data_IF_315442911872
#
_entry.id   IF_315442911872
#
_cell.length_a   1.000
_cell.length_b   1.000
_cell.length_c   1.000
_cell.angle_alpha   90.00
_cell.angle_beta   90.00
_cell.angle_gamma   90.00
#
_symmetry.space_group_name_H-M   'P 1'
#
loop_
_entity.id
_entity.type
_entity.pdbx_description
1 polymer ?
#
# COMPACT_ATOMS: atom_id res chain seq x y z
N UNK A 1 23.46 18.89 -27.86
CA UNK A 1 24.34 17.92 -27.01
C UNK A 1 23.72 17.39 -25.91
N UNK A 2 23.15 15.90 -26.02
CA UNK A 2 22.16 15.41 -25.33
C UNK A 2 23.30 14.90 -24.19
N UNK A 3 22.47 15.43 -23.08
CA UNK A 3 23.00 14.42 -21.84
C UNK A 3 22.41 12.81 -21.86
N UNK A 4 23.61 11.88 -22.07
CA UNK A 4 23.95 10.87 -22.06
C UNK A 4 22.88 10.31 -20.89
N UNK A 5 22.04 9.72 -21.06
CA UNK A 5 21.00 8.77 -19.71
C UNK A 5 22.05 7.64 -19.46
N UNK A 6 22.63 8.01 -18.21
CA UNK A 6 23.48 7.15 -17.62
C UNK A 6 22.39 6.49 -16.54
N UNK A 7 22.21 4.76 -17.67
CA UNK A 7 21.81 3.54 -16.74
C UNK A 7 22.65 2.97 -16.11
N UNK A 8 22.64 2.20 -14.39
CA UNK A 8 23.07 1.59 -13.61
C UNK A 8 23.55 0.52 -14.42
N UNK A 9 24.51 -0.14 -14.14
CA UNK A 9 24.73 -1.31 -15.08
C UNK A 9 23.54 -2.74 -14.58
N UNK A 10 23.16 -2.42 -13.20
CA UNK A 10 21.89 -3.56 -13.22
C UNK A 10 20.51 -2.96 -14.28
N UNK A 11 20.51 -1.77 -14.23
CA UNK A 11 19.47 -1.15 -15.25
C UNK A 11 19.45 -1.26 -16.58
N UNK A 12 21.04 -1.41 -16.88
CA UNK A 12 20.90 -2.38 -18.20
C UNK A 12 21.13 -3.64 -18.57
N UNK A 13 21.56 -4.79 -17.19
CA UNK A 13 20.91 -5.69 -17.56
C UNK A 13 19.44 -5.81 -17.96
N UNK A 14 18.68 -5.45 -16.69
CA UNK A 14 17.46 -5.62 -16.81
C UNK A 14 16.57 -5.15 -18.23
N UNK A 15 17.00 -3.84 -18.80
CA UNK A 15 16.72 -3.43 -20.49
C UNK A 15 17.07 -4.15 -21.11
N UNK A 16 18.24 -5.37 -21.33
CA UNK A 16 18.63 -5.98 -22.06
C UNK A 16 17.78 -7.18 -22.18
N UNK A 17 17.11 -7.98 -21.26
CA UNK A 17 16.48 -9.22 -20.63
C UNK A 17 15.35 -8.94 -21.07
N UNK A 18 14.71 -7.68 -21.32
CA UNK A 18 13.21 -7.09 -21.39
C UNK A 18 13.23 -6.93 -22.71
N UNK A 19 14.13 -6.69 -23.57
CA UNK A 19 14.44 -6.48 -24.91
C UNK A 19 14.59 -7.47 -25.59
N UNK A 20 15.31 -8.28 -25.32
CA UNK A 20 14.99 -10.06 -25.63
C UNK A 20 13.85 -10.84 -25.39
N UNK A 21 12.88 -10.01 -24.76
CA UNK A 21 11.82 -10.79 -24.79
C UNK A 21 10.91 -11.56 -23.32
N UNK A 22 12.14 -11.33 -22.62
CA UNK A 22 11.71 -12.18 -21.11
C UNK A 22 10.64 -11.18 -20.41
N UNK A 23 9.79 -12.65 -19.89
CA UNK A 23 8.90 -11.29 -18.74
C UNK A 23 9.24 -11.62 -17.49
N UNK A 24 8.60 -10.06 -16.72
CA UNK A 24 9.20 -9.62 -15.39
C UNK A 24 9.37 -11.31 -14.14
N UNK A 25 9.07 -12.09 -14.42
CA UNK A 25 9.11 -13.62 -13.65
C UNK A 25 10.37 -13.93 -14.47
N UNK A 26 11.09 -14.08 -15.76
CA UNK A 26 11.97 -14.81 -16.01
C UNK A 26 12.93 -13.48 -15.75
N UNK A 27 12.95 -12.33 -16.18
CA UNK A 27 13.66 -11.14 -15.74
C UNK A 27 14.57 -11.64 -14.08
N UNK A 28 13.35 -11.61 -13.11
CA UNK A 28 13.52 -12.09 -11.64
C UNK A 28 14.65 -13.42 -11.25
N UNK A 29 13.93 -14.43 -12.19
CA UNK A 29 15.05 -15.50 -12.24
C UNK A 29 16.16 -15.55 -12.59
N UNK A 30 16.34 -14.77 -13.41
CA UNK A 30 17.68 -14.88 -14.36
C UNK A 30 18.77 -13.65 -13.26
N UNK A 31 17.91 -12.68 -12.54
CA UNK A 31 18.70 -12.05 -12.00
C UNK A 31 18.73 -12.38 -10.27
N UNK A 32 17.95 -13.08 -9.97
CA UNK A 32 17.51 -13.45 -8.18
C UNK A 32 17.00 -12.54 -7.47
N UNK A 33 15.96 -11.91 -8.40
CA UNK A 33 15.98 -10.94 -7.18
C UNK A 33 13.98 -11.18 -7.78
N UNK A 34 13.16 -10.14 -6.99
CA UNK A 34 11.45 -10.26 -7.07
C UNK A 34 11.04 -10.02 -8.10
N UNK A 35 10.47 -10.70 -8.99
CA UNK A 35 9.22 -10.13 -9.76
C UNK A 35 8.50 -8.45 -9.59
N UNK A 36 8.71 -7.90 -8.09
CA UNK A 36 8.43 -6.36 -7.91
C UNK A 36 9.54 -5.72 -7.93
N UNK A 37 10.67 -6.61 -7.66
CA UNK A 37 12.42 -5.57 -7.70
C UNK A 37 12.38 -4.90 -9.15
N UNK A 38 12.31 -6.49 -10.04
CA UNK A 38 11.73 -6.24 -11.43
C UNK A 38 11.59 -4.76 -12.52
N UNK A 39 9.76 -5.08 -11.52
CA UNK A 39 8.87 -3.50 -11.77
C UNK A 39 9.82 -2.14 -11.22
N UNK A 40 10.12 -1.75 -10.23
CA UNK A 40 10.48 -0.83 -9.54
C UNK A 40 11.82 -0.51 -10.55
N UNK A 41 12.88 -1.55 -10.92
CA UNK A 41 13.58 -1.04 -11.68
C UNK A 41 13.58 -0.48 -13.31
N UNK A 42 12.50 -0.92 -13.88
CA UNK A 42 11.58 -0.60 -14.91
C UNK A 42 11.17 0.54 -14.94
N UNK A 43 10.31 0.91 -13.95
CA UNK A 43 9.95 2.06 -13.85
C UNK A 43 10.88 3.36 -13.73
N UNK A 44 12.38 3.32 -13.48
CA UNK A 44 13.15 3.58 -13.49
C UNK A 44 13.62 3.99 -14.66
N UNK A 45 14.03 2.47 -14.95
CA UNK A 45 14.55 2.57 -16.80
C UNK A 45 13.76 3.17 -17.31
N UNK A 46 12.20 3.22 -17.53
CA UNK A 46 11.40 4.08 -17.84
C UNK A 46 11.38 5.79 -17.84
N UNK A 47 11.51 5.89 -16.51
CA UNK A 47 11.69 7.68 -16.19
C UNK A 47 13.06 8.29 -16.90
N UNK A 48 14.17 7.35 -16.62
CA UNK A 48 15.72 8.04 -17.77
C UNK A 48 15.48 8.14 -18.65
N UNK A 49 14.86 6.84 -19.73
CA UNK A 49 14.47 6.54 -21.24
C UNK A 49 13.99 7.35 -21.30
N UNK A 50 12.85 7.82 -20.86
CA UNK A 50 11.47 8.71 -21.37
C UNK A 50 11.02 7.34 -22.26
N UNK A 51 10.37 6.52 -22.03
CA UNK A 51 10.10 5.46 -22.67
C UNK A 51 8.11 5.61 -21.78
N UNK A 52 7.52 5.49 -22.16
CA UNK A 52 6.02 5.05 -21.79
C UNK A 52 5.41 3.72 -21.82
N UNK A 53 6.19 2.72 -22.50
CA UNK A 53 5.82 1.55 -22.29
C UNK A 53 7.25 0.67 -23.06
N UNK A 54 7.04 -0.89 -22.60
CA UNK A 54 7.97 -1.52 -22.64
C UNK A 54 8.44 -1.61 -24.51
N UNK A 55 7.52 -1.74 -25.20
CA UNK A 55 8.21 -1.69 -26.88
C UNK A 55 9.36 -0.19 -27.38
N UNK A 56 8.82 0.93 -26.61
CA UNK A 56 9.52 1.81 -26.59
C UNK A 56 10.95 1.63 -25.97
N UNK A 57 10.95 0.83 -24.93
CA UNK A 57 12.19 0.54 -24.33
C UNK A 57 12.64 -0.31 -25.04
N UNK A 58 12.20 -1.75 -25.17
CA UNK A 58 12.62 -2.24 -26.79
C UNK A 58 13.70 -1.21 -27.86
N UNK A 59 12.43 -0.80 -28.07
CA UNK A 59 13.56 -0.24 -29.49
C UNK A 59 14.60 1.04 -29.00
N UNK A 60 14.62 1.58 -27.65
CA UNK A 60 15.84 2.84 -26.61
C UNK A 60 16.89 1.17 -26.86
N UNK A 61 16.57 0.46 -26.08
CA UNK A 61 17.94 -1.01 -26.17
C UNK A 61 18.60 -1.17 -27.77
N UNK A 62 17.76 -1.26 -28.55
CA UNK A 62 18.13 -1.49 -29.79
C UNK A 62 18.75 -0.42 -30.59
N UNK A 63 18.34 0.70 -30.10
CA UNK A 63 19.15 2.12 -30.65
C UNK A 63 20.41 2.54 -30.41
N UNK A 64 20.25 2.25 -28.78
CA UNK A 64 21.66 2.78 -28.36
C UNK A 64 22.88 1.43 -27.83
N UNK A 65 22.57 0.35 -28.96
CA UNK A 65 23.38 -0.71 -29.06
C UNK A 65 23.38 -1.72 -28.15
N UNK A 66 22.75 -1.46 -27.11
CA UNK A 66 22.36 -2.57 -25.65
C UNK A 66 22.00 -3.81 -26.64
N UNK A 67 21.67 -4.08 -27.46
CA UNK A 67 21.62 -5.19 -28.09
C UNK A 67 21.35 -5.08 -29.82
N UNK A 68 21.63 -6.40 -30.35
CA UNK A 68 21.79 -6.02 -31.82
C UNK A 68 20.54 -6.71 -32.39
N UNK A 69 20.10 -5.86 -33.35
CA UNK A 69 18.53 -6.29 -34.09
C UNK A 69 19.06 -7.92 -34.82
N UNK A 70 19.79 -8.65 -35.00
CA UNK A 70 19.31 -9.86 -35.67
C UNK A 70 19.12 -11.06 -34.05
N UNK A 71 18.91 -10.45 -33.13
CA UNK A 71 18.53 -11.56 -32.08
C UNK A 71 16.70 -11.54 -31.74
N UNK A 72 16.51 -10.52 -32.55
CA UNK A 72 14.83 -10.40 -32.28
C UNK A 72 13.92 -11.68 -33.44
N UNK A 73 14.22 -12.67 -33.77
CA UNK A 73 13.55 -13.48 -34.64
C UNK A 73 13.04 -14.28 -33.84
N UNK A 74 11.81 -14.43 -34.17
CA UNK A 74 10.26 -15.46 -34.21
C UNK A 74 10.78 -16.63 -33.09
N UNK A 75 9.49 -17.01 -32.74
CA UNK A 75 9.17 -17.45 -31.72
C UNK A 75 8.84 -19.32 -32.71
N UNK A 76 9.87 -20.04 -32.34
CA UNK A 76 10.31 -21.19 -33.56
C UNK A 76 8.62 -22.67 -32.45
N UNK A 77 8.27 -23.25 -33.58
CA UNK A 77 7.49 -23.81 -33.05
C UNK A 77 8.06 -25.20 -33.04
N UNK A 78 8.31 -25.92 -32.45
CA UNK A 78 8.55 -27.31 -32.05
C UNK A 78 7.64 -28.64 -32.42
N UNK A 79 7.47 -28.62 -33.35
CA UNK A 79 6.19 -29.99 -33.34
C UNK A 79 7.30 -31.27 -33.07
N UNK A 80 7.11 -31.65 -32.36
CA UNK A 80 7.40 -33.26 -31.89
C UNK A 80 6.29 -33.72 -31.73
N UNK A 81 5.86 -35.07 -31.95
CA UNK A 81 4.88 -35.87 -32.06
C UNK A 81 4.91 -36.69 -30.87
N UNK A 82 3.49 -36.93 -30.05
CA UNK A 82 3.41 -37.23 -28.57
C UNK A 82 2.91 -39.41 -29.49
N UNK A 83 3.38 -40.50 -29.29
CA UNK A 83 3.15 -41.06 -29.05
C UNK A 83 1.25 -41.79 -28.22
N UNK A 84 0.82 -42.11 -28.94
CA UNK A 84 -0.35 -42.72 -28.98
C UNK A 84 -0.13 -44.23 -28.50
N UNK A 85 -1.07 -44.13 -26.65
CA UNK A 85 -1.88 -44.88 -26.15
C UNK A 85 -2.92 -44.77 -26.23
N UNK A 86 -3.90 -45.96 -27.10
CA UNK A 86 -5.08 -46.38 -27.22
C UNK A 86 -5.52 -46.98 -25.36
N UNK A 87 -6.26 -46.47 -24.99
CA UNK A 87 -7.58 -47.42 -24.06
C UNK A 87 -8.63 -46.83 -24.32
N UNK A 88 -9.35 -47.92 -24.95
CA UNK A 88 -11.10 -48.11 -25.13
C UNK A 88 -11.63 -48.45 -23.26
N UNK A 89 -12.68 -46.62 -23.58
CA UNK A 89 -13.39 -47.25 -22.70
C UNK A 89 -14.73 -46.96 -23.15
N UNK A 90 -15.65 -47.37 -23.49
CA UNK A 90 -17.11 -47.34 -24.24
C UNK A 90 -18.09 -46.89 -23.45
N UNK A 91 -18.75 -45.30 -23.85
CA UNK A 91 -19.27 -45.32 -23.11
C UNK A 91 -20.85 -45.66 -22.70
N UNK A 92 -21.24 -45.36 -21.95
CA UNK A 92 -22.03 -46.08 -21.12
C UNK A 92 -23.46 -44.63 -21.69
N UNK A 93 -24.60 -45.63 -22.12
CA UNK A 93 -25.98 -44.73 -22.60
C UNK A 93 -26.50 -44.62 -21.40
N UNK A 94 -27.05 -43.17 -21.18
CA UNK A 94 -27.75 -42.59 -20.21
C UNK A 94 -29.19 -43.24 -20.25
N UNK A 95 -29.98 -44.03 -19.46
CA UNK A 95 -31.23 -44.45 -18.97
C UNK A 95 -32.12 -43.55 -19.81
N UNK A 96 -33.20 -43.82 -20.29
CA UNK A 96 -34.02 -42.84 -20.92
C UNK A 96 -35.22 -42.88 -20.24
N UNK A 97 -34.88 -43.01 -18.84
CA UNK A 97 -36.15 -42.86 -18.04
C UNK A 97 -35.79 -41.81 -17.25
N UNK A 98 -34.87 -41.51 -17.04
CA UNK A 98 -34.00 -39.74 -16.46
C UNK A 98 -34.21 -38.68 -17.38
N UNK A 99 -33.99 -38.42 -18.75
CA UNK A 99 -34.26 -37.70 -19.54
C UNK A 99 -35.70 -37.46 -19.86
N UNK A 100 -36.61 -38.06 -19.74
CA UNK A 100 -38.37 -38.30 -19.91
C UNK A 100 -38.69 -37.08 -18.39
N UNK A 101 -38.18 -37.77 -17.30
CA UNK A 101 -38.21 -36.67 -15.89
C UNK A 101 -38.09 -35.41 -16.01
N UNK A 102 -36.56 -34.78 -17.00
CA UNK A 102 -36.37 -33.62 -17.02
C UNK A 102 -37.49 -32.76 -17.80
N UNK A 103 -37.47 -33.42 -19.23
CA UNK A 103 -38.14 -32.66 -19.94
C UNK A 103 -39.37 -32.16 -18.89
N UNK A 104 -40.22 -33.28 -18.66
CA UNK A 104 -41.68 -32.76 -17.93
C UNK A 104 -41.14 -31.59 -17.15
N UNK A 105 -40.08 -32.09 -15.75
CA UNK A 105 -39.83 -30.77 -14.96
C UNK A 105 -39.63 -29.45 -15.82
N UNK A 106 -38.67 -29.31 -16.74
CA UNK A 106 -38.93 -28.29 -17.60
C UNK A 106 -40.18 -27.33 -18.27
N UNK A 107 -40.92 -27.92 -18.83
CA UNK A 107 -42.23 -27.97 -19.00
C UNK A 107 -43.09 -27.49 -18.02
N UNK A 108 -43.02 -27.95 -17.23
CA UNK A 108 -43.59 -28.18 -16.01
C UNK A 108 -43.31 -26.30 -14.97
N UNK A 109 -42.21 -25.77 -15.72
CA UNK A 109 -41.51 -24.53 -15.19
C UNK A 109 -41.82 -23.36 -15.99
N UNK A 110 -41.89 -23.60 -17.48
CA UNK A 110 -42.71 -22.87 -18.67
C UNK A 110 -43.91 -22.94 -18.38
N UNK A 111 -44.34 -23.57 -18.10
CA UNK A 111 -45.74 -23.01 -18.01
C UNK A 111 -46.61 -22.37 -16.48
N UNK A 112 -45.97 -22.31 -15.40
CA UNK A 112 -45.64 -21.88 -14.13
C UNK A 112 -45.22 -20.39 -14.52
N UNK A 113 -44.20 -20.47 -15.12
CA UNK A 113 -43.75 -18.52 -15.87
C UNK A 113 -44.76 -18.17 -16.51
N UNK A 114 -45.60 -18.68 -17.66
CA UNK A 114 -46.25 -18.30 -18.36
C UNK A 114 -47.78 -18.24 -17.70
N UNK A 115 -47.94 -17.79 -16.49
CA UNK A 115 -49.20 -18.23 -15.79
C UNK A 115 -49.67 -16.53 -15.06
N UNK A 116 -48.40 -15.78 -14.73
CA UNK A 116 -47.66 -14.86 -13.74
C UNK A 116 -47.63 -13.51 -15.10
N UNK A 117 -48.43 -13.17 -16.34
CA UNK A 117 -48.06 -12.46 -16.73
C UNK A 117 -49.67 -11.64 -17.36
N UNK A 118 -50.39 -11.15 -16.22
CA UNK A 118 -51.96 -10.33 -16.82
C UNK A 118 -51.54 -9.44 -17.88
N UNK A 119 -52.19 -8.93 -18.63
CA UNK A 119 -51.52 -8.16 -19.76
C UNK A 119 -52.51 -6.96 -19.27
N UNK A 120 -52.02 -5.50 -18.60
CA UNK A 120 -52.36 -4.23 -18.64
C UNK A 120 -51.37 -3.09 -19.08
N UNK A 121 -50.98 -2.75 -20.10
CA UNK A 121 -51.02 -1.32 -20.65
C UNK A 121 -50.21 -1.10 -21.37
N UNK A 122 -51.14 -0.89 -22.87
CA UNK A 122 -50.31 -0.29 -24.00
C UNK A 122 -50.33 0.90 -24.15
N UNK A 123 -48.84 1.47 -23.67
CA UNK A 123 -48.70 3.11 -23.91
C UNK A 123 -47.48 2.97 -24.66
N UNK A 124 -47.76 3.88 -25.69
CA UNK A 124 -46.64 3.94 -26.62
C UNK A 124 -45.28 3.91 -26.74
N UNK A 125 -44.25 3.13 -27.09
CA UNK A 125 -42.86 2.63 -27.57
C UNK A 125 -42.25 4.21 -28.52
N UNK A 126 -41.68 5.20 -27.42
CA UNK A 126 -40.75 6.18 -28.12
C UNK A 126 -39.84 5.36 -28.56
N UNK A 127 -39.47 5.33 -29.75
CA UNK A 127 -38.36 4.71 -30.23
C UNK A 127 -36.99 5.00 -30.33
N UNK A 128 -36.91 6.26 -29.16
CA UNK A 128 -35.91 6.78 -28.82
C UNK A 128 -35.21 7.31 -27.39
N UNK A 129 -35.74 6.70 -27.05
CA UNK A 129 -34.87 6.65 -24.96
C UNK A 129 -34.37 5.66 -24.89
N UNK A 130 -33.24 5.75 -24.98
CA UNK A 130 -31.87 5.20 -24.39
C UNK A 130 -32.08 5.17 -23.61
N UNK A 131 -32.43 4.25 -22.84
CA UNK A 131 -32.36 3.40 -21.55
C UNK A 131 -31.33 4.18 -20.82
N UNK A 132 -31.02 4.34 -19.50
CA UNK A 132 -29.83 5.40 -18.61
C UNK A 132 -29.43 4.47 -18.83
N UNK A 133 -28.40 3.61 -19.04
CA UNK A 133 -27.09 2.80 -18.57
C UNK A 133 -26.68 3.74 -17.30
N UNK A 134 -27.21 2.76 -16.53
CA UNK A 134 -27.40 2.39 -14.79
C UNK A 134 -25.33 2.27 -14.82
N UNK A 135 -25.10 3.84 -14.74
CA UNK A 135 -23.27 3.75 -14.12
C UNK A 135 -23.71 3.44 -12.67
N UNK A 136 -23.51 2.30 -12.95
CA UNK A 136 -23.27 1.51 -11.54
C UNK A 136 -21.84 2.24 -10.61
N UNK A 137 -22.34 3.63 -9.78
CA UNK A 137 -21.42 3.93 -8.95
C UNK A 137 -20.20 3.01 -8.39
N UNK A 138 -19.12 3.02 -9.31
CA UNK A 138 -18.27 1.96 -8.72
C UNK A 138 -17.81 2.46 -7.11
N UNK A 139 -18.12 1.71 -6.54
CA UNK A 139 -17.88 1.67 -4.96
C UNK A 139 -16.59 1.94 -4.66
N UNK A 140 -15.86 2.84 -4.43
CA UNK A 140 -14.46 2.32 -4.20
C UNK A 140 -14.16 2.12 -3.08
N UNK A 141 -14.83 2.18 -1.94
CA UNK A 141 -14.67 1.43 -0.53
C UNK A 141 -15.61 -0.10 -0.66
N UNK A 142 -14.65 -0.99 0.33
CA UNK A 142 -15.01 -2.45 0.37
C UNK A 142 -14.63 -2.43 1.68
N UNK A 143 -15.71 -3.23 2.35
CA UNK A 143 -15.19 -3.79 3.86
C UNK A 143 -14.64 -5.19 3.07
N UNK A 144 -13.46 -5.35 3.83
CA UNK A 144 -12.24 -6.88 4.71
C UNK A 144 -12.69 -7.72 5.38
N UNK A 145 -12.15 -8.55 5.77
CA UNK A 145 -12.14 -9.56 6.19
C UNK A 145 -11.37 -8.57 7.95
N UNK A 146 -12.25 -8.70 8.93
CA UNK A 146 -11.69 -7.75 10.03
C UNK A 146 -10.02 -8.42 10.79
N UNK A 147 -10.41 -7.49 11.49
CA UNK A 147 -8.74 -7.96 12.22
C UNK A 147 -9.16 -8.68 13.59
N UNK A 148 -8.64 -9.91 13.65
CA UNK A 148 -8.97 -10.97 14.46
C UNK A 148 -9.30 -10.73 15.80
N UNK A 149 -8.60 -9.26 16.31
CA UNK A 149 -8.55 -8.30 17.43
C UNK A 149 -8.55 -7.24 16.88
N UNK A 150 -9.61 -6.13 18.12
CA UNK A 150 -9.79 -4.52 17.85
C UNK A 150 -8.35 -4.19 18.65
N UNK A 151 -7.85 -3.03 17.47
CA UNK A 151 -5.81 -2.60 17.95
C UNK A 151 -6.44 -0.96 17.54
N UNK A 152 -5.60 -0.36 18.22
CA UNK A 152 -5.21 0.79 17.97
C UNK A 152 -3.93 1.06 17.78
N UNK A 153 -3.21 2.30 17.45
CA UNK A 153 -1.69 2.67 18.03
C UNK A 153 -0.69 1.61 17.20
N UNK A 154 -0.97 0.78 16.43
CA UNK A 154 -0.57 -0.41 16.06
C UNK A 154 0.66 0.16 15.00
N UNK A 155 1.98 -0.25 14.76
CA UNK A 155 2.49 -0.11 13.51
C UNK A 155 2.08 -0.97 12.13
N UNK A 156 2.44 -0.73 10.54
CA UNK A 156 2.13 -1.29 9.50
C UNK A 156 3.32 -1.64 8.73
N UNK A 157 3.75 -2.49 7.91
CA UNK A 157 4.70 -2.10 6.74
C UNK A 157 3.71 -3.69 5.67
N UNK A 158 4.67 -3.57 4.34
CA UNK A 158 4.00 -4.67 4.00
C UNK A 158 5.67 -4.76 3.39
N UNK A 159 5.13 -6.51 3.77
CA UNK A 159 6.68 -7.18 2.95
C UNK A 159 6.05 -7.89 2.06
N UNK A 160 6.68 -7.99 1.09
CA UNK A 160 6.43 -9.15 -0.17
C UNK A 160 4.69 -9.02 -0.35
N UNK A 161 3.73 -10.47 -0.68
CA UNK A 161 2.63 -9.77 -0.48
C UNK A 161 1.71 -10.22 0.50
N UNK A 162 2.30 -9.60 2.09
CA UNK A 162 1.68 -9.55 3.07
C UNK A 162 1.91 -8.01 3.67
N UNK A 163 0.40 -7.52 4.43
CA UNK A 163 0.43 -6.70 5.30
C UNK A 163 0.57 -6.92 6.82
N UNK A 164 1.81 -7.03 7.64
CA UNK A 164 1.98 -6.57 9.02
C UNK A 164 1.83 -5.61 10.00
N UNK A 165 1.01 -6.04 10.99
CA UNK A 165 0.34 -5.47 11.69
C UNK A 165 0.68 -5.40 13.20
N UNK A 166 1.61 -5.15 13.71
CA UNK A 166 2.58 -5.38 15.11
C UNK A 166 2.21 -4.50 16.42
N UNK A 167 2.42 -4.64 17.53
CA UNK A 167 1.83 -4.02 18.57
C UNK A 167 0.56 -3.11 18.86
N UNK A 168 0.47 -2.24 19.39
CA UNK A 168 -0.58 -1.63 19.46
C UNK A 168 -1.43 -1.46 20.94
N UNK A 169 -2.40 -1.48 21.05
CA UNK A 169 -3.17 -1.35 22.03
C UNK A 169 -4.61 -2.03 21.78
N UNK A 170 -5.46 -3.07 22.78
CA UNK A 170 -6.47 -3.92 22.78
C UNK A 170 -7.31 -2.79 24.24
N UNK A 171 -8.89 -3.39 23.86
CA UNK A 171 -9.24 -3.19 25.18
C UNK A 171 -8.66 -3.73 26.49
N UNK A 172 -7.98 -5.06 26.10
CA UNK A 172 -7.21 -5.58 27.42
C UNK A 172 -5.83 -5.15 27.50
N UNK A 173 -5.44 -4.11 26.74
CA UNK A 173 -4.11 -3.16 26.62
C UNK A 173 -3.03 -3.25 25.86
N UNK A 174 -1.54 -2.88 25.67
CA UNK A 174 -0.66 -3.04 25.01
C UNK A 174 -0.41 -4.33 24.81
N UNK A 175 -0.20 -4.85 23.33
CA UNK A 175 -0.06 -5.96 23.23
C UNK A 175 1.70 -6.01 22.61
N UNK A 176 2.13 -7.12 22.24
CA UNK A 176 2.72 -7.78 21.75
C UNK A 176 3.10 -8.80 20.37
N UNK A 177 1.72 -8.46 20.36
CA UNK A 177 1.65 -9.89 18.86
C UNK A 177 1.27 -9.18 17.59
N UNK A 178 1.91 -9.92 16.50
CA UNK A 178 2.01 -9.71 15.13
C UNK A 178 1.19 -10.55 14.18
N UNK A 179 0.65 -10.10 13.64
CA UNK A 179 -0.60 -10.61 12.30
C UNK A 179 0.00 -10.20 10.72
N UNK A 180 -0.07 -11.49 10.04
CA UNK A 180 0.42 -10.55 8.46
C UNK A 180 -1.00 -11.20 7.90
N UNK A 181 -1.65 -9.91 7.36
CA UNK A 181 -2.88 -10.09 6.35
C UNK A 181 -2.25 -10.36 4.13
N UNK A 182 -3.12 -11.55 4.20
CA UNK A 182 -2.45 -12.04 2.92
C UNK A 182 -3.58 -11.57 2.03
N UNK A 183 -3.69 -10.29 1.68
CA UNK A 183 -4.84 -9.90 0.38
C UNK A 183 -5.62 -10.49 -0.41
N UNK A 184 -4.87 -11.49 -1.22
CA UNK A 184 -5.06 -12.73 -2.41
C UNK A 184 -5.99 -13.47 -1.84
N UNK A 185 -5.52 -14.06 -0.28
CA UNK A 185 -6.42 -15.02 0.11
C UNK A 185 -7.34 -14.39 1.21
N UNK A 186 -7.62 -13.51 1.37
CA UNK A 186 -8.13 -12.48 2.38
C UNK A 186 -8.20 -13.19 3.37
N UNK A 187 -6.77 -13.83 4.65
CA UNK A 187 -6.34 -14.41 5.46
C UNK A 187 -5.52 -13.79 6.46
N UNK A 188 -5.80 -14.12 7.20
CA UNK A 188 -5.10 -13.48 8.32
C UNK A 188 -3.96 -14.60 8.97
N UNK A 189 -2.41 -14.46 9.24
CA UNK A 189 -1.71 -15.40 9.70
C UNK A 189 -0.89 -14.63 10.91
N UNK A 190 -1.20 -15.43 12.37
CA UNK A 190 -0.21 -15.12 13.35
C UNK A 190 1.46 -15.22 13.30
N UNK A 191 2.27 -14.48 13.52
CA UNK A 191 3.67 -14.27 13.25
C UNK A 191 4.48 -14.12 14.92
N UNK A 192 5.46 -14.43 14.40
CA UNK A 192 6.65 -14.25 15.71
C UNK A 192 6.57 -13.14 16.63
N UNK A 193 5.74 -12.82 17.95
CA UNK A 193 5.82 -11.66 18.71
C UNK A 193 6.71 -11.11 18.76
N UNK A 194 6.63 -9.58 18.66
CA UNK A 194 7.16 -8.53 19.31
C UNK A 194 7.84 -8.58 20.61
N UNK A 195 9.41 -8.83 20.83
CA UNK A 195 9.89 -8.77 22.24
C UNK A 195 9.24 -8.12 23.62
N UNK A 196 9.19 -6.78 23.01
CA UNK A 196 8.68 -5.91 23.66
C UNK A 196 6.88 -5.40 22.92
N UNK A 197 6.12 -5.43 24.21
CA UNK A 197 4.66 -5.51 23.99
C UNK A 197 4.95 -3.71 23.62
N UNK A 198 4.43 -2.97 22.67
CA UNK A 198 4.09 -1.59 22.57
C UNK A 198 2.94 -0.73 21.72
N UNK A 199 2.70 0.06 22.01
CA UNK A 199 1.44 1.45 20.99
C UNK A 199 2.58 2.53 20.75
N UNK A 200 1.26 3.21 19.95
CA UNK A 200 2.15 4.57 19.50
C UNK A 200 3.75 4.57 18.42
N UNK A 201 3.27 3.30 17.66
CA UNK A 201 4.50 3.28 16.97
C UNK A 201 4.04 3.01 15.57
N UNK A 202 5.09 3.13 14.71
CA UNK A 202 5.32 3.35 13.39
C UNK A 202 5.86 1.97 12.89
N UNK A 203 6.00 1.56 11.71
CA UNK A 203 7.04 0.14 11.34
C UNK A 203 7.52 1.59 9.75
N UNK A 204 8.47 1.24 9.66
CA UNK A 204 9.53 0.78 8.04
C UNK A 204 10.24 -0.44 7.59
N UNK A 205 9.67 -0.50 6.66
CA UNK A 205 10.91 -1.41 6.02
C UNK A 205 12.29 -0.50 5.14
N UNK A 206 13.35 -1.07 5.33
CA UNK A 206 14.35 -1.31 4.78
C UNK A 206 15.17 -2.72 4.44
N UNK A 207 14.95 -2.42 2.97
CA UNK A 207 15.28 -4.09 2.44
C UNK A 207 14.66 -5.12 2.73
N UNK A 208 15.29 -6.29 3.47
CA UNK A 208 14.49 -7.55 3.87
C UNK A 208 14.07 -7.10 5.44
N UNK A 209 14.03 -6.42 6.08
CA UNK A 209 13.39 -6.48 7.33
C UNK A 209 12.66 -4.95 7.88
N UNK A 210 11.71 -5.46 8.72
CA UNK A 210 10.58 -4.53 9.20
C UNK A 210 11.53 -3.67 10.53
N UNK A 211 11.63 -2.44 10.69
CA UNK A 211 11.79 -1.84 11.75
C UNK A 211 11.37 -1.19 12.47
N UNK A 212 10.88 -1.13 14.03
CA UNK A 212 10.26 -0.71 14.50
C UNK A 212 10.74 -0.35 16.02
N UNK A 213 10.90 1.22 15.82
CA UNK A 213 11.71 2.03 17.14
C UNK A 213 10.36 2.15 18.38
N UNK A 214 10.88 2.05 19.59
CA UNK A 214 10.21 2.87 20.58
C UNK A 214 9.04 1.98 21.00
N UNK A 215 8.14 3.26 21.09
CA UNK A 215 6.44 2.75 21.99
C UNK A 215 6.53 3.23 22.80
N UNK A 216 4.82 3.11 23.46
CA UNK A 216 4.61 3.16 25.03
C UNK A 216 4.19 2.14 25.15
N UNK A 217 4.76 1.40 26.13
CA UNK A 217 4.54 0.25 27.26
C UNK A 217 3.34 0.10 27.94
N UNK A 218 3.00 -0.82 28.70
CA UNK A 218 1.55 -0.85 29.19
C UNK A 218 1.76 -0.55 30.75
N UNK A 219 2.98 0.11 31.44
CA UNK A 219 2.91 0.99 32.34
C UNK A 219 3.05 2.52 32.10
N UNK A 220 2.57 2.70 31.04
CA UNK A 220 2.77 4.02 30.33
C UNK A 220 4.26 5.12 29.97
N UNK A 221 4.76 4.32 30.07
CA UNK A 221 6.70 4.78 30.08
C UNK A 221 6.90 4.70 28.44
N UNK A 222 7.66 5.65 28.09
CA UNK A 222 8.13 5.50 26.45
C UNK A 222 9.54 4.68 26.85
N UNK A 223 9.71 3.63 25.22
CA UNK A 223 11.14 3.47 25.50
C UNK A 223 11.90 3.58 24.20
N UNK A 224 13.07 3.22 24.08
CA UNK A 224 14.33 3.38 23.18
C UNK A 224 14.43 2.44 22.30
N UNK A 225 13.76 1.19 22.86
CA UNK A 225 14.22 0.15 21.95
C UNK A 225 14.13 0.03 20.94
N UNK A 226 14.99 -0.32 19.55
CA UNK A 226 14.70 -0.51 18.18
C UNK A 226 15.01 -1.94 17.76
N UNK A 227 13.55 -2.43 17.33
CA UNK A 227 13.88 -3.56 17.53
C UNK A 227 13.48 -4.02 15.47
N UNK A 228 14.12 -4.67 15.00
CA UNK A 228 14.26 -5.33 13.52
C UNK A 228 13.41 -6.61 13.10
N UNK A 229 12.37 -6.82 12.65
CA UNK A 229 11.55 -8.06 12.27
C UNK A 229 12.35 -8.50 10.67
N UNK A 230 12.38 -10.24 10.73
CA UNK A 230 12.70 -10.57 9.44
C UNK A 230 11.81 -11.32 9.25
N UNK A 231 10.71 -10.71 8.07
CA UNK A 231 9.44 -11.88 7.77
C UNK A 231 9.74 -13.31 7.13
N UNK A 232 10.94 -13.33 6.71
CA UNK A 232 10.91 -15.00 5.94
C UNK A 232 11.59 -15.79 7.55
N UNK A 233 12.19 -15.03 8.07
CA UNK A 233 12.76 -16.13 9.41
C UNK A 233 11.79 -16.56 10.45
N UNK A 234 10.68 -15.25 10.38
CA UNK A 234 9.81 -15.28 11.53
C UNK A 234 10.57 -14.68 12.96
N UNK A 235 11.66 -13.68 12.80
CA UNK A 235 12.23 -13.53 13.98
C UNK A 235 12.41 -11.70 14.18
N UNK A 236 12.82 -11.39 15.17
CA UNK A 236 12.88 -10.44 15.52
C UNK A 236 14.62 -10.49 16.18
N UNK A 237 15.25 -9.12 16.27
CA UNK A 237 16.24 -8.86 16.64
C UNK A 237 16.57 -7.21 17.35
N UNK A 238 17.04 -7.14 18.26
CA UNK A 238 17.80 -5.91 18.68
C UNK A 238 18.42 -5.08 18.02
N UNK A 239 18.44 -3.99 18.05
CA UNK A 239 19.25 -2.53 17.36
C UNK A 239 19.77 -1.82 18.03
N UNK A 240 20.69 -0.82 17.69
CA UNK A 240 20.79 0.29 18.51
C UNK A 240 19.65 1.42 19.22
N UNK A 241 19.36 1.33 20.02
CA UNK A 241 18.02 2.20 20.83
C UNK A 241 18.28 3.54 20.57
N UNK A 242 17.31 4.04 20.18
CA UNK A 242 16.84 5.56 20.13
C UNK A 242 17.47 6.15 21.22
N UNK A 243 18.01 7.47 21.15
CA UNK A 243 18.85 8.56 21.96
C UNK A 243 17.92 8.84 23.05
N UNK A 244 16.85 8.92 22.89
CA UNK A 244 15.52 9.23 24.01
C UNK A 244 14.38 8.44 24.06
N UNK A 245 14.27 7.81 24.86
CA UNK A 245 12.70 6.97 24.27
C UNK A 245 11.70 8.56 23.79
N UNK A 246 10.79 7.31 22.68
CA UNK A 246 10.04 8.03 22.02
C UNK A 246 8.47 6.68 21.70
N UNK A 247 7.73 7.80 22.03
CA UNK A 247 6.31 6.83 20.97
C UNK A 247 6.00 7.93 19.98
N UNK A 248 5.03 8.14 19.26
CA UNK A 248 4.10 8.81 18.88
C UNK A 248 4.62 9.56 18.22
N UNK A 249 5.67 9.40 17.73
CA UNK A 249 6.88 9.74 16.74
C UNK A 249 6.47 9.65 14.84
N UNK A 250 6.77 10.46 14.09
CA UNK A 250 6.63 10.44 12.93
C UNK A 250 7.92 9.33 12.04
N UNK A 251 7.79 8.34 11.53
CA UNK A 251 8.73 7.56 10.66
C UNK A 251 8.46 7.33 8.91
N UNK A 252 10.04 7.63 8.63
CA UNK A 252 9.88 7.21 7.19
C UNK A 252 11.51 6.73 7.42
N UNK A 253 11.03 5.78 5.91
CA UNK A 253 12.37 5.35 5.29
C UNK A 253 12.63 6.56 3.88
N UNK A 254 14.01 6.12 4.00
CA UNK A 254 14.63 7.16 2.71
C UNK A 254 15.87 6.54 2.64
N UNK A 255 16.14 6.46 1.06
CA UNK A 255 17.33 5.93 0.55
C UNK A 255 18.01 4.96 1.55
N UNK A 256 17.85 4.41 2.23
CA UNK A 256 18.42 2.93 3.21
C UNK A 256 17.98 3.09 4.42
N UNK A 257 18.05 4.43 4.52
CA UNK A 257 17.96 4.84 6.01
C UNK A 257 16.69 5.45 6.72
N UNK A 258 16.26 5.20 7.85
CA UNK A 258 15.04 5.68 9.08
C UNK A 258 15.09 7.21 9.37
N UNK A 259 13.86 7.75 9.30
CA UNK A 259 14.29 9.07 9.40
C UNK A 259 13.05 9.14 10.37
N UNK A 260 13.62 9.43 11.93
CA UNK A 260 12.36 10.07 12.91
C UNK A 260 12.23 11.50 13.22
N UNK A 261 11.16 11.71 13.25
CA UNK A 261 10.79 12.93 13.80
C UNK A 261 9.80 13.11 15.19
N UNK A 262 10.31 13.95 16.02
CA UNK A 262 9.45 14.20 17.06
C UNK A 262 9.19 13.03 18.14
N UNK A 263 7.85 13.18 18.60
CA UNK A 263 7.30 12.12 19.27
C UNK A 263 6.92 12.43 20.91
N UNK A 264 7.01 11.75 21.65
CA UNK A 264 6.39 11.82 23.24
C UNK A 264 7.44 11.23 24.10
N UNK A 265 8.19 12.01 25.07
CA UNK A 265 9.41 11.26 25.80
C UNK A 265 8.48 10.48 27.26
N UNK A 266 7.36 10.79 27.23
CA UNK A 266 6.44 10.49 28.17
C UNK A 266 5.97 11.88 29.23
N UNK A 267 6.62 12.66 28.76
CA UNK A 267 6.67 14.01 29.46
C UNK A 267 6.15 15.33 28.48
N UNK A 268 7.14 15.19 27.14
CA UNK A 268 6.96 16.28 26.68
C UNK A 268 6.37 15.59 25.06
N UNK A 269 6.28 17.11 24.17
CA UNK A 269 6.07 16.58 22.31
C UNK A 269 8.12 17.17 22.35
N UNK A 270 8.38 16.48 21.41
CA UNK A 270 9.78 16.30 21.31
C UNK A 270 10.02 16.76 19.53
N UNK A 271 10.83 17.54 19.48
CA UNK A 271 11.20 18.64 18.22
C UNK A 271 12.22 17.74 17.16
N UNK A 272 13.11 16.78 18.07
CA UNK A 272 14.52 16.40 17.42
C UNK A 272 14.30 15.31 16.36
N UNK A 273 15.28 15.89 15.19
CA UNK A 273 15.27 14.75 14.05
C UNK A 273 15.97 13.88 14.23
N UNK A 274 15.92 12.65 13.85
CA UNK A 274 16.88 11.57 14.26
C UNK A 274 17.35 10.56 12.51
N UNK A 275 18.47 10.33 12.06
CA UNK A 275 18.33 9.10 10.91
C UNK A 275 19.21 8.18 11.64
N UNK A 276 18.81 7.09 11.19
CA UNK A 276 19.04 5.66 11.61
C UNK A 276 19.87 5.25 10.29
N UNK A 277 21.05 4.67 10.91
CA UNK A 277 22.00 3.86 9.79
C UNK A 277 21.76 2.18 9.72
N UNK A 278 20.88 1.65 8.80
CA UNK A 278 20.89 0.21 9.69
C UNK A 278 22.67 -0.88 9.55
N UNK A 279 23.32 -0.04 8.50
CA UNK A 279 24.82 -0.75 7.94
C UNK A 279 25.54 -0.50 9.22
N UNK A 280 25.54 0.73 10.19
CA UNK A 280 26.61 1.39 11.34
C UNK A 280 25.93 1.00 12.15
N UNK A 281 24.76 0.28 12.44
CA UNK A 281 23.54 0.49 13.46
C UNK A 281 23.97 1.54 14.46
N UNK A 282 23.68 2.80 13.77
CA UNK A 282 23.66 3.97 14.81
C UNK A 282 23.13 5.26 14.54
N UNK A 283 22.76 6.18 15.56
CA UNK A 283 21.77 7.01 15.47
C UNK A 283 22.58 8.20 15.16
N UNK A 284 22.17 8.80 14.92
CA UNK A 284 22.64 10.60 13.92
C UNK A 284 21.49 11.47 14.70
N UNK A 285 21.74 12.56 15.36
CA UNK A 285 20.87 13.65 15.09
C UNK A 285 20.86 14.37 13.96
N UNK A 286 19.93 15.08 13.70
CA UNK A 286 19.84 15.65 12.50
C UNK A 286 19.16 17.48 13.05
N UNK A 287 18.68 18.14 11.50
CA UNK A 287 18.40 19.28 12.01
C UNK A 287 16.91 19.83 12.64
N UNK A 288 16.34 20.02 13.68
CA UNK A 288 15.11 19.48 14.87
C UNK A 288 13.84 20.44 13.82
N UNK A 289 12.78 19.83 14.12
CA UNK A 289 11.42 20.44 13.48
C UNK A 289 11.18 21.86 14.02
N UNK A 290 10.82 22.50 13.00
CA UNK A 290 10.19 23.60 13.40
C UNK A 290 9.83 24.11 14.56
N UNK A 291 8.76 23.32 15.36
CA UNK A 291 7.90 23.16 16.43
C UNK A 291 8.09 21.85 16.97
N UNK A 292 8.00 20.88 18.52
CA UNK A 292 8.21 20.03 19.12
C UNK A 292 6.67 19.83 18.43
N UNK A 293 6.25 17.94 18.88
CA UNK A 293 5.06 17.53 18.19
C UNK A 293 5.27 16.02 18.30
N UNK A 294 3.74 15.55 18.61
CA UNK A 294 3.59 14.24 18.78
C UNK A 294 2.50 14.16 18.13
N UNK A 295 2.45 12.69 17.50
CA UNK A 295 0.79 12.04 16.50
C UNK A 295 1.45 12.54 15.36
N UNK A 296 2.00 13.09 14.70
CA UNK A 296 2.23 13.64 13.71
C UNK A 296 2.66 12.10 12.70
N UNK A 297 2.55 12.31 10.79
CA UNK A 297 2.70 11.39 10.50
C UNK A 297 4.06 11.85 8.90
N UNK A 298 4.69 10.82 9.05
CA UNK A 298 5.32 10.81 7.59
C UNK A 298 5.64 10.02 6.54
N UNK A 299 5.76 10.44 5.04
CA UNK A 299 5.53 9.78 4.21
C UNK A 299 6.66 10.05 3.01
N UNK A 300 7.75 9.87 2.24
CA UNK A 300 8.13 10.04 1.23
C UNK A 300 7.67 9.90 -0.17
N UNK A 301 7.95 11.16 -0.55
CA UNK A 301 7.49 11.19 -2.13
C UNK A 301 8.26 12.14 -2.98
N UNK A 302 8.79 11.78 -3.93
CA UNK A 302 9.59 12.91 -5.19
C UNK A 302 10.63 13.51 -3.98
N UNK A 303 11.34 13.29 -3.53
CA UNK A 303 12.96 12.67 -3.37
C UNK A 303 13.11 13.23 -1.88
N UNK A 304 11.80 13.72 -0.97
CA UNK A 304 11.46 14.53 0.15
C UNK A 304 10.50 13.44 0.97
N UNK A 305 10.83 13.65 2.31
CA UNK A 305 9.92 13.38 3.34
C UNK A 305 8.48 14.24 3.42
N UNK A 306 7.63 14.20 3.36
CA UNK A 306 6.33 14.83 3.83
C UNK A 306 6.37 14.52 5.45
N UNK A 307 6.39 15.80 6.42
CA UNK A 307 5.39 15.59 7.92
C UNK A 307 4.40 16.30 7.87
N UNK A 308 3.57 15.74 8.30
CA UNK A 308 1.73 16.08 8.19
C UNK A 308 1.28 15.85 9.26
N UNK A 309 0.67 17.07 10.24
CA UNK A 309 0.01 17.52 11.42
C UNK A 309 0.72 17.12 12.61
N UNK A 310 0.46 16.34 13.64
CA UNK A 310 0.54 16.59 14.94
C UNK A 310 0.06 16.89 15.84
N UNK A 311 0.15 17.22 17.09
CA UNK A 311 0.04 17.90 18.21
C UNK A 311 0.94 18.37 18.43
N UNK A 312 1.05 19.62 19.83
CA UNK A 312 1.95 20.11 20.49
C UNK A 312 1.65 19.98 21.91
N UNK A 313 0.60 19.87 22.13
CA UNK A 313 -0.14 19.71 23.33
C UNK A 313 -1.12 20.76 24.00
N UNK A 314 -0.81 21.77 23.06
CA UNK A 314 -1.97 22.86 23.18
C UNK A 314 -2.86 23.34 22.10
N UNK A 315 -2.72 22.51 20.79
CA UNK A 315 -2.98 22.45 19.54
C UNK A 315 -2.54 21.36 18.85
N UNK A 316 -3.46 20.61 17.60
CA UNK A 316 -3.82 20.15 16.51
C UNK A 316 -3.13 20.99 15.47
N UNK A 317 -2.18 20.55 15.23
CA UNK A 317 -1.00 21.01 14.24
C UNK A 317 -1.72 20.92 12.69
N UNK A 318 -1.53 22.08 11.65
CA UNK A 318 -2.52 21.90 10.59
C UNK A 318 -1.19 21.97 9.40
N UNK A 319 -0.15 22.11 10.18
CA UNK A 319 1.23 21.64 9.13
C UNK A 319 1.30 20.67 8.26
N UNK A 320 1.94 21.52 7.11
CA UNK A 320 3.09 20.40 6.06
C UNK A 320 3.59 20.53 5.66
N UNK A 321 5.11 19.43 6.15
CA UNK A 321 5.93 20.36 5.74
C UNK A 321 7.19 19.55 5.24
N UNK A 322 8.05 19.59 4.34
CA UNK A 322 8.67 19.04 3.62
C UNK A 322 10.15 19.19 3.95
N UNK A 323 10.77 17.84 4.43
CA UNK A 323 12.15 17.87 4.96
C UNK A 323 12.56 17.23 3.25
N UNK A 324 14.06 17.62 3.29
CA UNK A 324 15.14 17.40 2.49
C UNK A 324 16.29 16.84 3.22
N UNK A 325 16.38 15.59 2.99
CA UNK A 325 17.85 14.81 3.90
C UNK A 325 18.81 15.28 3.06
N UNK A 326 18.86 15.24 1.86
CA UNK A 326 20.49 15.54 0.74
C UNK A 326 20.73 16.80 1.54
N UNK A 327 19.64 18.25 1.62
CA UNK A 327 19.71 19.13 1.89
C UNK A 327 20.63 19.37 3.66
N UNK A 328 19.74 18.61 4.42
CA UNK A 328 20.33 18.70 5.74
C UNK A 328 21.90 17.85 6.05
N UNK A 329 22.65 17.04 5.03
CA UNK A 329 23.76 16.14 5.05
C UNK A 329 24.77 17.05 4.37
N UNK A 330 24.20 18.25 4.05
CA UNK A 330 24.88 19.08 3.38
C UNK A 330 24.86 20.83 3.72
N UNK A 331 24.34 20.45 5.20
CA UNK A 331 23.85 21.82 6.04
C UNK A 331 23.29 23.17 5.17
N UNK A 332 22.56 22.80 4.30
CA UNK A 332 21.69 23.42 3.86
C UNK A 332 20.20 23.85 4.47
N UNK A 333 18.98 24.48 4.25
CA UNK A 333 18.26 24.90 5.08
C UNK A 333 17.26 23.39 4.52
N UNK A 334 16.95 22.27 5.41
CA UNK A 334 16.38 20.87 5.27
C UNK A 334 14.49 21.52 4.96
N UNK A 335 14.26 22.01 5.67
CA UNK A 335 12.72 22.34 6.28
C UNK A 335 12.15 23.31 5.17
N UNK A 336 10.98 23.18 4.63
CA UNK A 336 9.94 23.87 4.03
C UNK A 336 8.54 23.51 5.05
N UNK A 337 7.63 24.85 4.85
CA UNK A 337 6.47 24.60 4.61
C UNK A 337 5.76 24.78 3.71
N UNK A 338 4.74 23.87 3.24
CA UNK A 338 3.70 23.66 2.43
C UNK A 338 2.24 24.20 2.43
N UNK A 339 1.43 23.82 1.90
CA UNK A 339 0.10 23.98 2.03
C UNK A 339 -0.46 23.39 3.23
N UNK A 340 -0.88 24.40 4.44
CA UNK A 340 -1.46 23.49 5.43
C UNK A 340 -2.87 22.82 5.41
N UNK A 341 -2.92 21.77 5.97
CA UNK A 341 -4.34 20.96 6.39
C UNK A 341 -5.66 22.20 6.27
N UNK A 342 -6.82 22.12 6.10
CA UNK A 342 -7.80 22.28 6.42
C UNK A 342 -7.92 22.85 7.84
N UNK A 343 -8.02 22.03 8.43
CA UNK A 343 -8.00 21.42 10.01
C UNK A 343 -6.65 20.96 10.71
N UNK A 344 -6.10 21.35 11.70
CA UNK A 344 -5.42 20.83 12.50
C UNK A 344 -5.81 19.50 12.76
N UNK A 345 -4.88 18.04 12.62
CA UNK A 345 -5.30 16.98 13.39
C UNK A 345 -3.51 15.88 13.57
N UNK A 346 -4.04 14.86 14.56
CA UNK A 346 -3.36 13.99 14.82
C UNK A 346 -3.88 12.68 15.23
N UNK A 347 -2.73 11.72 14.78
CA UNK A 347 -2.58 10.23 14.64
C UNK A 347 -3.79 9.62 13.74
N UNK A 348 -3.39 10.30 12.65
CA UNK A 348 -4.71 10.10 11.33
C UNK A 348 -3.60 8.85 10.45
N UNK A 349 -4.00 8.56 9.50
CA UNK A 349 -3.19 7.58 8.65
C UNK A 349 -2.69 8.28 7.46
N UNK A 350 -1.45 8.17 7.33
CA UNK A 350 -0.79 8.50 5.95
C UNK A 350 -0.06 7.91 5.14
N UNK A 351 -0.52 8.27 3.87
CA UNK A 351 -0.02 6.81 2.78
C UNK A 351 0.64 7.55 1.78
N UNK A 352 1.08 7.17 0.97
CA UNK A 352 1.40 7.61 -0.85
C UNK A 352 1.15 6.12 -1.39
N UNK A 353 0.52 6.75 -2.46
CA UNK A 353 -0.30 5.77 -4.13
C UNK A 353 -0.03 6.64 -4.72
N UNK A 354 0.81 5.79 -6.26
CA UNK A 354 0.51 6.68 -7.05
C UNK A 354 1.16 8.09 -7.18
N UNK A 355 1.88 8.89 -6.89
CA UNK A 355 2.07 10.32 -6.41
C UNK A 355 1.51 10.98 -5.55
N UNK A 356 0.03 10.35 -5.23
CA UNK A 356 -0.96 11.19 -4.40
C UNK A 356 -0.24 10.63 -2.95
N UNK A 357 -0.52 11.54 -2.08
CA UNK A 357 -0.68 11.61 -0.68
C UNK A 357 -2.13 11.44 -0.01
N UNK A 358 -2.51 10.34 0.78
CA UNK A 358 -3.71 10.15 1.37
C UNK A 358 -3.73 10.01 2.52
N UNK A 359 -4.73 10.67 3.24
CA UNK A 359 -4.83 11.20 4.86
C UNK A 359 -6.08 10.63 5.53
N UNK A 360 -6.26 9.72 5.97
CA UNK A 360 -7.45 9.42 6.31
C UNK A 360 -8.11 9.21 8.27
N UNK A 361 -8.87 10.00 8.79
CA UNK A 361 -9.29 9.35 9.99
C UNK A 361 -7.91 11.04 11.09
N UNK A 362 -7.98 10.82 12.34
CA UNK A 362 -7.32 11.68 13.41
C UNK A 362 -8.00 11.78 13.78
N UNK A 363 -7.22 12.54 15.02
CA UNK A 363 -8.01 13.55 16.42
C UNK A 363 -7.80 15.11 15.95
N UNK A 364 -9.09 15.76 16.25
CA UNK A 364 -8.93 17.25 15.97
C UNK A 364 -9.22 18.18 17.26
N UNK A 365 -9.43 17.42 18.28
CA UNK A 365 -9.53 17.48 19.68
C UNK A 365 -11.49 18.13 20.44
N UNK A 366 -12.03 17.93 19.17
CA UNK A 366 -13.42 18.31 19.26
C UNK A 366 -14.57 17.09 19.64
N UNK A 367 -13.13 16.15 19.93
CA UNK A 367 -14.43 14.71 20.57
C UNK A 367 -15.15 14.70 19.22
N UNK A 368 -15.25 15.28 17.70
CA UNK A 368 -15.79 14.54 16.65
C UNK A 368 -14.48 13.99 15.79
N UNK A 369 -14.33 12.53 15.67
CA UNK A 369 -13.91 12.06 14.45
C UNK A 369 -13.79 12.34 13.33
N UNK A 370 -12.99 12.97 12.39
CA UNK A 370 -13.26 13.60 11.56
C UNK A 370 -13.29 12.27 10.49
N UNK A 371 -14.52 12.61 9.11
CA UNK A 371 -14.75 11.89 8.63
C UNK A 371 -14.09 12.09 7.00
N UNK A 372 -13.13 13.29 7.15
CA UNK A 372 -12.97 14.14 6.24
C UNK A 372 -11.56 13.53 6.05
N UNK A 373 -11.98 13.01 4.69
CA UNK A 373 -10.72 11.89 3.73
C UNK A 373 -9.46 13.34 2.68
N UNK A 374 -8.91 13.55 3.02
CA UNK A 374 -8.12 14.56 2.43
C UNK A 374 -6.87 13.51 1.53
N UNK A 375 -6.85 14.26 0.24
CA UNK A 375 -5.47 13.82 -0.78
C UNK A 375 -4.98 14.92 -0.71
N UNK A 376 -3.48 14.92 -1.17
CA UNK A 376 -2.77 16.22 -1.61
C UNK A 376 -1.99 15.35 -3.17
N UNK A 377 -2.06 16.29 -3.96
CA UNK A 377 -1.04 15.96 -4.97
C UNK A 377 -0.23 17.28 -4.68
N UNK A 378 1.26 16.68 -4.99
CA UNK A 378 3.13 17.71 -4.66
C UNK A 378 2.62 18.79 -5.62
N UNK A 379 2.32 18.12 -7.19
CA UNK A 379 2.12 19.12 -8.14
C UNK A 379 1.22 20.33 -8.26
N UNK A 380 0.26 19.64 -7.78
CA UNK A 380 -0.87 21.05 -7.49
C UNK A 380 -0.70 21.72 -6.09
N UNK A 381 0.31 21.34 -4.94
CA UNK A 381 0.18 21.92 -3.73
C UNK A 381 -1.00 21.90 -3.35
N UNK A 382 -1.73 21.38 -3.21
CA UNK A 382 -3.39 21.45 -2.45
C UNK A 382 -4.23 20.08 -2.12
N UNK A 383 -4.77 20.09 -0.79
CA UNK A 383 -5.51 19.20 -0.36
C UNK A 383 -6.87 19.57 -0.70
N UNK A 384 -7.09 18.43 -0.66
CA UNK A 384 -8.52 18.37 -1.65
C UNK A 384 -9.42 16.81 -0.82
N UNK A 385 -10.69 16.83 -0.98
CA UNK A 385 -11.61 16.10 0.05
C UNK A 385 -11.60 14.89 -0.98
N UNK A 386 -11.73 13.57 -0.38
CA UNK A 386 -12.48 12.32 -1.56
C UNK A 386 -13.35 11.27 -0.73
N UNK A 387 -13.22 10.50 -1.73
CA UNK A 387 -15.13 9.90 -1.40
C UNK A 387 -15.15 9.60 0.38
N UNK A 388 -16.11 9.82 0.91
CA UNK A 388 -16.21 9.20 2.27
C UNK A 388 -16.02 7.58 2.62
N UNK A 389 -15.45 7.03 3.76
CA UNK A 389 -15.94 5.65 3.81
C UNK A 389 -17.59 5.30 4.35
N UNK A 390 -17.79 4.39 4.09
CA UNK A 390 -19.07 3.80 4.64
C UNK A 390 -19.42 3.91 6.02
N UNK A 391 -18.20 4.12 7.22
CA UNK A 391 -18.16 4.01 8.63
C UNK A 391 -17.21 4.95 9.04
N UNK A 392 -17.35 5.34 10.26
CA UNK A 392 -16.11 6.23 10.67
C UNK A 392 -15.01 5.66 10.74
N UNK A 393 -13.89 6.12 10.45
CA UNK A 393 -12.62 5.61 10.66
C UNK A 393 -11.86 6.54 12.04
N UNK A 394 -11.71 5.98 12.97
CA UNK A 394 -10.86 6.46 14.16
C UNK A 394 -9.99 7.35 14.09
N UNK A 395 -9.15 7.67 15.56
CA UNK A 395 -7.42 7.76 15.42
C UNK A 395 -6.56 6.57 15.87
N UNK A 396 -5.20 6.66 15.50
CA UNK A 396 -4.51 5.24 15.58
C UNK A 396 -4.87 4.61 14.66
N UNK A 397 -5.28 4.51 13.87
CA UNK A 397 -5.64 3.63 12.81
C UNK A 397 -3.82 3.72 11.81
N UNK A 398 -4.13 2.36 11.59
CA UNK A 398 -2.97 2.17 10.05
C UNK A 398 -3.43 2.55 8.92
N UNK A 399 -2.78 2.73 8.32
CA UNK A 399 -2.83 3.13 6.83
C UNK A 399 -1.42 2.80 5.76
N UNK A 400 -2.07 1.91 4.90
CA UNK A 400 -1.11 1.18 4.18
C UNK A 400 -1.27 0.85 2.80
N UNK A 401 -0.75 1.39 1.88
CA UNK A 401 -0.58 1.02 0.27
C UNK A 401 -0.35 -0.23 -0.23
N UNK A 402 -1.41 -0.94 -0.68
CA UNK A 402 -1.42 -2.13 -1.49
C UNK A 402 -1.33 -2.11 -2.76
N UNK A 403 -0.34 -2.66 -3.92
CA UNK A 403 -1.33 -2.53 -5.51
C UNK A 403 -1.90 -1.29 -5.30
N UNK A 404 -3.16 -1.61 -6.17
CA UNK A 404 -4.17 -0.21 -6.44
C UNK A 404 -4.98 -0.04 -5.16
N UNK A 405 -4.36 -0.26 -3.69
CA UNK A 405 -5.48 0.07 -2.92
C UNK A 405 -4.98 0.80 -1.85
N UNK A 406 -5.58 1.24 -0.73
CA UNK A 406 -5.19 1.74 0.50
C UNK A 406 -6.18 0.82 1.49
N UNK A 407 -5.07 0.20 2.17
CA UNK A 407 -5.81 -0.41 3.12
C UNK A 407 -5.93 0.13 4.73
N UNK A 408 -6.87 0.15 5.04
CA UNK A 408 -7.07 0.87 6.67
C UNK A 408 -7.80 0.12 7.55
N UNK A 409 -6.77 -0.21 8.87
CA UNK A 409 -7.35 -1.15 10.05
C UNK A 409 -7.06 -0.44 11.30
N UNK A 410 -8.03 -0.76 12.01
CA UNK A 410 -8.36 -0.92 13.36
C UNK A 410 -8.73 1.39 13.86
N UNK A 411 -7.82 1.62 14.41
CA UNK A 411 -7.80 2.75 14.90
C UNK A 411 -8.92 2.55 16.10
N UNK A 412 -9.70 3.38 16.45
CA UNK A 412 -10.43 3.81 17.70
C UNK A 412 -11.05 5.06 18.02
N UNK A 413 -11.92 5.06 18.96
CA UNK A 413 -13.01 6.13 19.42
C UNK A 413 -13.33 6.02 20.69
N UNK A 414 -14.10 6.81 20.89
CA UNK A 414 -14.33 6.99 22.34
C UNK A 414 -15.41 6.03 22.97
N UNK A 415 -15.41 4.62 22.06
CA UNK A 415 -16.00 3.48 22.61
C UNK A 415 -14.62 2.29 22.70
N UNK A 416 -13.23 2.77 21.91
CA UNK A 416 -12.16 2.14 22.03
C UNK A 416 -11.65 1.62 21.24
N UNK A 417 -10.90 0.49 20.95
CA UNK A 417 -10.19 0.16 19.31
C UNK A 417 -11.02 -0.51 18.95
N UNK A 418 -10.88 -0.75 17.48
CA UNK A 418 -11.32 -1.09 16.22
C UNK A 418 -11.15 -2.22 15.45
N UNK A 419 -11.81 -3.04 15.74
CA UNK A 419 -11.54 -4.35 14.23
C UNK A 419 -11.77 -4.09 13.07
N UNK A 420 -11.99 -2.92 12.40
CA UNK A 420 -12.25 -2.45 11.34
C UNK A 420 -11.38 -2.74 10.03
N UNK A 421 -11.41 -3.42 9.06
CA UNK A 421 -10.36 -3.42 7.81
C UNK A 421 -11.05 -2.72 6.88
N UNK A 422 -10.64 -1.51 6.47
CA UNK A 422 -11.71 -1.10 5.40
C UNK A 422 -10.51 -0.82 3.90
N UNK A 423 -10.93 -0.95 2.75
CA UNK A 423 -10.01 -1.29 1.40
C UNK A 423 -10.11 0.05 0.13
N UNK A 424 -9.62 0.85 0.00
CA UNK A 424 -10.48 2.14 -0.75
C UNK A 424 -9.17 1.50 -1.99
N UNK A 425 -10.38 1.39 -3.38
CA UNK A 425 -9.67 1.66 -4.54
C UNK A 425 -9.32 2.63 -4.99
N UNK A 426 -7.98 3.51 -4.82
CA UNK A 426 -7.33 4.47 -5.51
C UNK A 426 -7.67 4.41 -6.94
N UNK A 427 -6.61 3.45 -7.46
CA UNK A 427 -6.73 3.62 -8.94
C UNK A 427 -7.49 2.17 -9.54
N UNK A 428 -8.12 2.81 -10.88
CA UNK A 428 -8.73 1.78 -11.74
C UNK A 428 -7.74 1.66 -12.99
N UNK A 429 -7.81 0.51 -13.43
CA UNK A 429 -6.84 0.03 -14.24
C UNK A 429 -7.91 -0.26 -15.37
N UNK A 430 -9.11 0.84 -16.73
CA UNK A 430 -9.19 -0.20 -17.57
C UNK A 430 -8.65 -0.38 -18.40
N UNK A 431 -9.09 -2.07 -18.96
CA UNK A 431 -8.85 -2.42 -20.04
C UNK A 431 -9.11 -2.10 -21.26
N UNK A 432 -9.15 -1.31 -21.89
CA UNK A 432 -9.42 -0.82 -23.39
C UNK A 432 -9.36 -1.65 -24.42
N UNK A 433 -10.14 -2.57 -24.88
CA UNK A 433 -10.22 -3.67 -26.03
C UNK A 433 -9.48 -2.79 -27.34
N UNK A 434 -8.82 -2.97 -27.62
CA UNK A 434 -8.21 -2.95 -28.87
C UNK A 434 -8.86 -3.52 -30.20
N UNK A 435 -10.03 -2.84 -30.51
CA UNK A 435 -10.35 -3.39 -31.70
C UNK A 435 -9.65 -3.77 -33.34
N UNK A 436 -9.17 -4.73 -33.46
CA UNK A 436 -7.60 -4.46 -34.31
C UNK A 436 -8.65 -4.61 -35.52
N UNK A 437 -8.86 -3.70 -36.64
CA UNK A 437 -9.27 -3.61 -38.13
C UNK A 437 -9.34 -4.70 -38.73
#
# INVERSE_FOLDING_TARGET
>A
MDKETHLSQREREILSLLANGASNKDIAASLNISPNTVKVHLRNVYAKIKASSRTEATLYAVKSGLISAESADTPQKTDEPIPEQTRHTQPTRPNRIVLAGLVLAMLAILVFAARQTSPENELASDPDRASPVETASLRRWQNSPPLPEPRQGMAAAVFENQIYLIGGETPQGVIQSVIAYAPEDQSWQIRANKPLAVSGIQAARLGDRIYVPGGTQANRQSTGQLEAYDPRADQWAARASLPVPLSDYALAAFEGNLYLFGGWDGKNHRGETYMYNPESDTWTVLTPLPSPRSGAKAVTEGGKIYLIGGTDGAQFLKDTLAYYPQRDLNQEPAWETLTPLPEGRADMGVAVLAGTIYLIGGNTGNNQQTLSLLQYRPQEAQWQGFDPPPQTTGAGLALIPYENFLHVFGGGDSSGPSDQHLVYQAIFTRAIPIILP
#
